data_IF_541763008636
#
_entry.id   IF_541763008636
#
_cell.length_a   1.000
_cell.length_b   1.000
_cell.length_c   1.000
_cell.angle_alpha   90.00
_cell.angle_beta   90.00
_cell.angle_gamma   90.00
#
_symmetry.space_group_name_H-M   'P 1'
#
loop_
_entity.id
_entity.type
_entity.pdbx_description
1 polymer ?
#
# COMPACT_ATOMS: atom_id res chain seq x y z
N UNK A 1 3.27 -12.99 -10.05
CA UNK A 1 3.81 -14.15 -9.66
C UNK A 1 3.99 -15.32 -10.55
N UNK A 2 4.41 -16.55 -10.50
CA UNK A 2 4.07 -17.67 -11.94
C UNK A 2 3.53 -18.83 -10.53
N UNK A 3 3.03 -19.38 -11.54
CA UNK A 3 1.97 -20.77 -11.39
C UNK A 3 2.80 -21.64 -12.53
N UNK A 4 2.93 -22.67 -11.61
CA UNK A 4 3.41 -23.88 -12.66
C UNK A 4 2.45 -25.24 -12.11
N UNK A 5 1.77 -25.59 -13.45
CA UNK A 5 0.83 -26.65 -13.38
C UNK A 5 1.33 -28.34 -13.71
N UNK A 6 1.22 -29.16 -13.19
CA UNK A 6 2.53 -30.32 -13.54
C UNK A 6 0.91 -30.98 -13.77
N UNK A 7 1.19 -31.71 -14.59
CA UNK A 7 0.32 -33.15 -15.07
C UNK A 7 0.79 -34.07 -14.21
N UNK A 8 0.51 -34.82 -13.18
CA UNK A 8 0.55 -35.89 -12.53
C UNK A 8 0.07 -37.50 -12.67
N UNK A 9 -0.94 -36.80 -13.57
CA UNK A 9 -1.83 -37.85 -14.45
C UNK A 9 -0.98 -38.81 -15.23
N UNK A 10 -1.84 -40.10 -15.91
CA UNK A 10 -1.49 -40.97 -16.61
C UNK A 10 -1.85 -40.28 -17.79
N UNK A 11 -3.14 -39.49 -18.18
CA UNK A 11 -3.84 -39.04 -19.05
C UNK A 11 -3.20 -37.79 -20.34
N UNK A 12 -3.22 -36.96 -21.27
CA UNK A 12 -2.95 -36.04 -21.02
C UNK A 12 -4.22 -34.35 -20.98
N UNK A 13 -3.43 -33.56 -20.79
CA UNK A 13 -4.30 -32.31 -20.11
C UNK A 13 -4.29 -31.54 -20.52
N UNK A 14 -4.92 -30.05 -20.93
CA UNK A 14 -4.53 -28.92 -21.40
C UNK A 14 -5.02 -27.89 -20.14
N UNK A 15 -3.97 -26.68 -19.64
CA UNK A 15 -4.54 -25.49 -19.29
C UNK A 15 -4.68 -24.56 -20.32
N UNK A 16 -6.40 -24.06 -20.60
CA UNK A 16 -6.79 -23.73 -21.50
C UNK A 16 -7.64 -22.46 -20.86
N UNK A 17 -7.19 -20.77 -20.65
CA UNK A 17 -7.74 -19.63 -19.98
C UNK A 17 -8.94 -19.54 -20.31
N UNK A 18 -10.17 -18.93 -19.98
CA UNK A 18 -11.30 -18.87 -19.77
C UNK A 18 -12.54 -20.05 -19.33
N UNK A 19 -13.45 -19.61 -19.32
CA UNK A 19 -14.93 -20.45 -19.01
C UNK A 19 -15.23 -21.62 -20.09
N UNK A 20 -15.70 -23.12 -19.79
CA UNK A 20 -16.22 -23.78 -20.27
C UNK A 20 -17.36 -23.85 -21.24
N UNK A 21 -18.47 -22.33 -20.78
CA UNK A 21 -19.42 -21.42 -21.60
C UNK A 21 -19.12 -20.73 -22.61
N UNK A 22 -17.79 -19.66 -22.22
CA UNK A 22 -17.45 -18.97 -22.82
C UNK A 22 -16.20 -19.14 -23.80
N UNK A 23 -15.79 -20.20 -23.11
CA UNK A 23 -14.84 -20.89 -24.57
C UNK A 23 -13.37 -19.99 -24.22
N UNK A 24 -12.03 -20.05 -25.03
CA UNK A 24 -10.92 -19.81 -24.54
C UNK A 24 -10.73 -18.39 -24.59
N UNK A 25 -10.46 -17.57 -24.00
CA UNK A 25 -10.20 -16.09 -23.95
C UNK A 25 -8.86 -15.30 -24.48
N UNK A 26 -7.97 -16.67 -24.28
CA UNK A 26 -6.56 -16.76 -24.80
C UNK A 26 -5.35 -15.70 -23.72
N UNK A 27 -5.94 -15.48 -22.61
CA UNK A 27 -4.88 -14.57 -21.40
C UNK A 27 -3.90 -15.75 -21.46
N UNK A 28 -3.90 -17.21 -20.97
CA UNK A 28 -3.11 -18.02 -20.97
C UNK A 28 -3.35 -19.24 -21.33
N UNK A 29 -2.21 -20.33 -21.47
CA UNK A 29 -2.54 -21.26 -21.79
C UNK A 29 -2.78 -21.44 -23.34
N UNK A 30 -3.15 -23.13 -23.81
CA UNK A 30 -3.99 -22.97 -25.34
C UNK A 30 -3.84 -24.56 -25.63
N UNK A 31 -3.93 -24.90 -27.15
CA UNK A 31 -4.40 -26.27 -27.63
C UNK A 31 -3.35 -27.12 -27.32
N UNK A 32 -2.21 -26.68 -26.34
CA UNK A 32 -0.63 -27.50 -25.87
C UNK A 32 -1.06 -28.32 -25.04
N UNK A 33 -1.10 -29.80 -25.59
CA UNK A 33 -1.22 -31.15 -24.62
C UNK A 33 -0.06 -30.92 -23.29
N UNK A 34 -0.45 -30.83 -21.89
CA UNK A 34 0.66 -31.15 -21.24
C UNK A 34 0.50 -33.26 -21.06
N UNK A 35 1.92 -33.53 -21.34
CA UNK A 35 2.04 -35.20 -21.24
C UNK A 35 2.11 -35.44 -19.89
N UNK A 36 1.62 -36.52 -19.39
CA UNK A 36 2.29 -37.27 -18.43
C UNK A 36 3.45 -36.92 -17.05
N UNK A 37 3.85 -36.20 -16.30
CA UNK A 37 5.07 -35.62 -15.89
C UNK A 37 5.80 -34.49 -16.22
N UNK A 38 5.15 -33.68 -17.50
CA UNK A 38 5.59 -32.08 -18.06
C UNK A 38 4.29 -31.47 -16.93
N UNK A 39 4.88 -29.86 -17.30
CA UNK A 39 4.94 -29.10 -16.64
C UNK A 39 4.00 -27.80 -17.36
N UNK A 40 3.39 -27.06 -17.48
CA UNK A 40 2.88 -25.76 -18.16
C UNK A 40 3.40 -24.58 -16.95
N UNK A 41 3.66 -23.30 -17.41
CA UNK A 41 4.15 -22.34 -16.25
C UNK A 41 3.61 -21.18 -16.85
N UNK A 42 3.12 -19.75 -16.05
CA UNK A 42 2.24 -18.67 -16.72
C UNK A 42 2.76 -17.66 -15.64
N UNK A 43 3.32 -16.35 -15.14
CA UNK A 43 3.53 -15.28 -14.50
C UNK A 43 2.22 -14.34 -14.93
N UNK A 44 1.84 -14.32 -13.93
CA UNK A 44 0.56 -13.50 -14.25
C UNK A 44 1.12 -11.82 -13.04
N UNK A 45 1.14 -10.96 -14.39
CA UNK A 45 1.07 -9.67 -13.79
C UNK A 45 0.27 -8.89 -13.64
N UNK A 46 -1.08 -9.04 -13.50
CA UNK A 46 -2.15 -8.51 -13.51
C UNK A 46 -2.92 -9.07 -12.22
N UNK A 47 -4.12 -8.27 -11.35
CA UNK A 47 -4.91 -8.66 -10.55
C UNK A 47 -5.96 -8.78 -11.31
N UNK A 48 -6.82 -10.20 -10.89
CA UNK A 48 -7.68 -10.32 -10.83
C UNK A 48 -8.21 -11.95 -10.70
N UNK A 49 -9.25 -12.46 -11.34
CA UNK A 49 -10.05 -13.96 -11.89
C UNK A 49 -9.76 -14.53 -13.10
N UNK A 50 -8.93 -15.45 -13.08
CA UNK A 50 -8.12 -15.91 -14.59
C UNK A 50 -8.63 -17.69 -14.58
N UNK A 51 -10.31 -17.82 -14.91
CA UNK A 51 -10.85 -19.41 -14.74
C UNK A 51 -9.79 -20.07 -15.95
N UNK A 52 -9.65 -21.35 -15.82
CA UNK A 52 -9.29 -21.98 -16.76
C UNK A 52 -10.48 -23.33 -16.71
N UNK A 53 -9.38 -24.57 -18.20
CA UNK A 53 -10.56 -25.48 -18.18
C UNK A 53 -9.09 -26.15 -18.89
N UNK A 54 -9.80 -27.84 -18.75
CA UNK A 54 -9.39 -28.74 -19.77
C UNK A 54 -10.08 -28.95 -21.22
N UNK A 55 -9.68 -28.42 -22.21
CA UNK A 55 -10.10 -28.75 -23.76
C UNK A 55 -10.96 -30.06 -23.85
N UNK A 56 -9.44 -31.39 -23.22
CA UNK A 56 -10.02 -32.62 -23.58
C UNK A 56 -11.21 -33.06 -22.18
N UNK A 57 -11.23 -32.28 -21.54
CA UNK A 57 -11.76 -33.23 -20.04
C UNK A 57 -12.36 -31.57 -19.32
N UNK A 58 -14.04 -31.49 -20.19
CA UNK A 58 -14.18 -30.40 -19.91
C UNK A 58 -14.87 -29.71 -18.06
N UNK A 59 -15.11 -30.98 -17.80
CA UNK A 59 -15.17 -30.91 -16.42
C UNK A 59 -14.26 -30.79 -15.30
N UNK A 60 -12.94 -30.71 -15.86
CA UNK A 60 -11.62 -29.98 -14.83
C UNK A 60 -11.81 -28.70 -15.27
N UNK A 61 -11.93 -27.56 -14.30
CA UNK A 61 -12.23 -26.29 -14.28
C UNK A 61 -11.67 -25.42 -13.24
N UNK A 62 -10.87 -24.93 -13.21
CA UNK A 62 -10.36 -24.37 -11.94
C UNK A 62 -10.05 -22.76 -12.22
N UNK A 63 -9.65 -21.79 -11.10
CA UNK A 63 -9.34 -20.22 -10.97
C UNK A 63 -8.37 -20.05 -10.48
N UNK A 64 -7.79 -19.00 -11.10
CA UNK A 64 -6.09 -18.71 -10.25
C UNK A 64 -6.95 -17.27 -10.07
N UNK A 65 -6.54 -16.95 -8.52
CA UNK A 65 -7.28 -15.80 -8.03
C UNK A 65 -5.55 -14.63 -8.10
N UNK A 66 -5.36 -13.67 -8.47
CA UNK A 66 -4.29 -12.94 -8.50
C UNK A 66 -5.03 -11.42 -7.89
N UNK A 67 -4.30 -11.60 -6.44
CA UNK A 67 -4.68 -10.19 -6.04
C UNK A 67 -3.20 -9.68 -5.68
N UNK A 68 -4.07 -8.62 -4.94
CA UNK A 68 -2.89 -7.34 -4.89
C UNK A 68 -2.56 -7.80 -3.60
N UNK A 69 -0.97 -8.31 -3.92
CA UNK A 69 -0.04 -8.70 -2.50
C UNK A 69 0.24 -7.90 -1.39
N UNK A 70 -0.74 -7.17 -1.42
CA UNK A 70 -0.50 -5.88 0.11
C UNK A 70 -0.64 -6.65 1.08
N UNK A 71 0.67 -6.26 2.17
CA UNK A 71 0.39 -6.77 3.56
C UNK A 71 -0.38 -5.48 4.28
N UNK A 72 -1.15 -5.75 5.16
CA UNK A 72 -1.11 -4.62 6.37
C UNK A 72 -0.94 -4.09 7.43
N UNK A 73 -0.42 -3.13 7.78
CA UNK A 73 0.05 -2.49 9.01
C UNK A 73 -0.81 -1.67 9.57
N UNK A 74 -1.74 -2.26 10.57
CA UNK A 74 -2.74 -1.61 11.37
C UNK A 74 -2.20 -0.74 12.28
N UNK A 75 -3.67 0.29 12.41
CA UNK A 75 -3.19 0.99 13.42
C UNK A 75 -2.32 2.13 13.48
N UNK A 76 -1.82 2.38 12.41
CA UNK A 76 -0.84 3.34 12.25
C UNK A 76 -1.58 5.14 12.86
N UNK A 77 -0.53 5.02 13.94
CA UNK A 77 -0.98 7.00 14.41
C UNK A 77 -1.26 6.65 15.57
N UNK A 78 -1.91 5.48 15.70
CA UNK A 78 -2.53 5.19 17.46
C UNK A 78 -1.63 5.58 18.62
N UNK A 79 -0.53 5.86 18.62
CA UNK A 79 0.60 6.28 19.52
C UNK A 79 0.81 7.56 19.87
N UNK A 80 0.30 8.37 18.68
CA UNK A 80 1.07 9.59 18.25
C UNK A 80 -0.74 10.20 18.25
N UNK A 81 -0.78 11.51 18.07
CA UNK A 81 -2.04 12.24 17.49
C UNK A 81 -3.27 12.56 19.17
N UNK A 82 -4.60 12.59 19.07
CA UNK A 82 -5.42 12.38 19.65
C UNK A 82 -5.81 10.64 20.22
N UNK A 83 -4.65 9.66 19.61
CA UNK A 83 -5.30 8.42 20.15
C UNK A 83 -6.15 7.71 19.66
N UNK A 84 -7.02 8.25 18.87
CA UNK A 84 -8.10 7.72 18.12
C UNK A 84 -8.01 7.71 16.93
N UNK A 85 -7.75 8.38 16.17
CA UNK A 85 -7.36 8.30 14.40
C UNK A 85 -6.03 7.75 14.30
N UNK A 86 -6.29 6.49 13.66
CA UNK A 86 -5.54 5.58 13.05
C UNK A 86 -5.86 5.22 11.35
N UNK A 87 -4.56 5.37 10.79
CA UNK A 87 -4.58 4.85 9.08
C UNK A 87 -4.39 3.13 9.49
N UNK A 88 -4.73 2.35 8.14
CA UNK A 88 -4.25 1.44 7.97
C UNK A 88 -3.24 1.56 7.05
N UNK A 89 -1.93 1.23 6.84
CA UNK A 89 -1.04 1.17 5.90
C UNK A 89 -0.90 0.07 4.98
N UNK A 90 -1.12 -0.14 3.64
CA UNK A 90 -1.16 -1.15 3.16
C UNK A 90 0.59 -1.56 2.26
N UNK A 91 1.57 -2.68 2.21
CA UNK A 91 2.62 -2.63 1.52
C UNK A 91 2.58 -3.73 0.50
N UNK A 92 2.67 -3.88 -0.53
CA UNK A 92 3.41 -4.91 -1.13
C UNK A 92 5.03 -5.07 -1.46
N UNK A 93 5.70 -6.39 -1.14
CA UNK A 93 7.00 -6.71 -0.36
C UNK A 93 7.46 -7.14 -0.46
N UNK A 94 8.11 -8.02 -0.61
CA UNK A 94 8.81 -9.04 -0.49
C UNK A 94 9.65 -9.32 1.03
N UNK A 95 9.97 -8.64 1.93
CA UNK A 95 10.57 -8.41 3.04
C UNK A 95 8.75 -7.84 4.05
N UNK A 96 8.97 -8.05 5.32
CA UNK A 96 8.62 -7.05 6.22
C UNK A 96 9.19 -6.00 6.22
N UNK A 97 7.46 -5.21 6.54
CA UNK A 97 7.97 -3.72 6.93
C UNK A 97 6.88 -3.88 7.96
N UNK A 98 7.73 -3.29 9.02
CA UNK A 98 7.69 -3.15 10.46
C UNK A 98 7.48 -2.12 10.88
N UNK A 99 6.31 -1.59 11.68
CA UNK A 99 6.58 0.35 12.08
C UNK A 99 7.50 0.67 13.44
N UNK A 100 8.28 1.06 13.18
CA UNK A 100 9.17 1.40 14.13
C UNK A 100 9.26 2.65 14.88
N UNK A 101 9.30 4.04 14.27
CA UNK A 101 9.12 4.82 15.03
C UNK A 101 8.04 6.59 13.95
N UNK A 102 6.72 6.54 15.02
CA UNK A 102 6.03 7.78 14.50
C UNK A 102 6.52 9.09 14.98
N UNK A 103 7.13 10.03 14.49
CA UNK A 103 7.08 11.38 15.11
C UNK A 103 6.47 12.68 14.62
N UNK A 104 5.29 12.98 14.98
CA UNK A 104 4.80 14.09 14.48
C UNK A 104 5.25 15.35 14.56
N UNK A 105 6.46 15.44 15.31
CA UNK A 105 6.92 17.11 15.45
C UNK A 105 8.03 16.73 14.17
N UNK A 106 8.53 15.83 14.08
CA UNK A 106 9.27 15.62 13.03
C UNK A 106 8.94 15.23 11.77
N UNK A 107 7.32 15.09 11.81
CA UNK A 107 6.72 14.42 10.40
C UNK A 107 7.48 13.21 10.10
N UNK A 108 7.63 12.47 10.31
CA UNK A 108 8.73 11.16 10.14
C UNK A 108 7.39 9.68 10.86
N UNK A 109 7.91 9.40 10.10
CA UNK A 109 7.02 7.58 9.83
C UNK A 109 8.25 6.46 9.17
N UNK A 110 8.98 5.73 9.85
CA UNK A 110 9.98 5.06 9.94
C UNK A 110 9.47 3.32 9.81
N UNK A 111 9.70 2.31 9.08
CA UNK A 111 9.61 1.05 9.15
C UNK A 111 10.92 0.20 9.19
N UNK A 112 11.27 -0.21 9.78
CA UNK A 112 12.18 -1.22 10.04
C UNK A 112 11.64 -2.33 9.18
N UNK A 113 12.68 -2.80 8.44
CA UNK A 113 12.74 -3.65 7.00
C UNK A 113 13.55 -5.31 7.87
N UNK A 114 12.64 -6.11 7.42
CA UNK A 114 13.03 -7.45 8.48
C UNK A 114 12.76 -8.36 7.43
N UNK A 115 14.33 -9.57 7.27
CA UNK A 115 14.34 -10.11 6.24
C UNK A 115 15.29 -9.92 5.43
N UNK A 116 15.42 -10.90 4.80
CA UNK A 116 16.54 -11.05 3.06
C UNK A 116 15.34 -10.64 1.92
N UNK A 117 15.89 -9.98 0.89
CA UNK A 117 15.26 -10.20 -0.65
C UNK A 117 15.51 -11.42 -0.97
N UNK A 118 14.22 -11.81 -1.83
CA UNK A 118 13.69 -13.26 -1.96
C UNK A 118 13.46 -13.05 -3.32
N UNK A 119 13.25 -11.48 -3.69
CA UNK A 119 12.71 -11.16 -5.44
C UNK A 119 14.18 -10.74 -6.06
N UNK A 120 14.22 -10.40 -7.09
CA UNK A 120 14.91 -10.09 -8.35
C UNK A 120 14.56 -8.32 -8.75
N UNK A 121 13.21 -8.26 -8.17
CA UNK A 121 12.60 -6.62 -8.62
C UNK A 121 12.95 -5.63 -7.59
N UNK A 122 13.22 -6.11 -6.41
CA UNK A 122 13.49 -5.01 -5.10
C UNK A 122 12.32 -4.01 -5.35
N UNK A 123 11.29 -4.25 -5.25
CA UNK A 123 10.13 -3.73 -5.42
C UNK A 123 9.50 -3.05 -4.03
N UNK A 124 9.27 -2.30 -3.54
CA UNK A 124 8.22 -2.06 -2.41
C UNK A 124 7.24 -1.22 -3.14
N UNK A 125 5.91 -1.43 -3.12
CA UNK A 125 4.50 -0.92 -3.51
C UNK A 125 3.77 -0.27 -1.64
N UNK A 126 4.02 0.71 -1.37
CA UNK A 126 3.48 1.43 -0.23
C UNK A 126 1.97 2.26 -0.36
N UNK A 127 0.82 1.81 -0.22
CA UNK A 127 -0.46 2.86 -0.17
C UNK A 127 -0.75 3.48 1.40
N UNK A 128 -0.40 4.90 1.06
CA UNK A 128 -0.71 5.90 1.99
C UNK A 128 -2.42 6.34 1.85
N UNK A 129 -2.96 5.95 3.18
CA UNK A 129 -3.98 7.12 3.14
C UNK A 129 -3.44 8.29 2.72
N UNK A 130 -4.45 9.25 1.90
CA UNK A 130 -4.01 10.79 1.81
C UNK A 130 -4.02 11.42 3.00
N UNK A 131 -5.49 11.23 4.25
CA UNK A 131 -5.06 12.02 5.48
C UNK A 131 -3.91 11.90 6.48
N UNK A 132 -2.88 10.41 6.19
CA UNK A 132 -1.66 10.23 6.53
C UNK A 132 -0.38 10.97 5.94
N UNK A 133 -0.98 11.27 4.43
CA UNK A 133 0.34 12.00 3.94
C UNK A 133 -0.73 12.70 2.62
N UNK A 134 -0.97 13.88 2.58
CA UNK A 134 -1.19 15.17 1.92
C UNK A 134 -0.29 16.27 1.46
N UNK A 135 0.71 16.41 0.33
CA UNK A 135 1.73 17.15 -0.08
C UNK A 135 2.88 16.36 0.15
N UNK A 136 4.19 17.43 -0.48
CA UNK A 136 5.47 16.91 -1.06
C UNK A 136 5.89 16.32 0.67
N UNK A 137 6.50 14.86 -0.18
CA UNK A 137 7.05 14.08 1.04
C UNK A 137 8.44 13.48 0.02
N UNK A 138 9.33 13.11 1.13
CA UNK A 138 10.60 12.76 1.06
C UNK A 138 10.80 11.19 1.78
N UNK A 139 11.33 10.41 0.77
CA UNK A 139 11.32 9.12 0.76
C UNK A 139 13.25 8.64 1.08
N UNK A 140 13.32 8.14 2.18
CA UNK A 140 14.79 7.99 2.93
C UNK A 140 14.99 6.83 2.98
N UNK A 141 15.82 6.13 2.56
CA UNK A 141 16.24 4.47 2.75
C UNK A 141 17.87 4.51 3.59
N UNK A 142 17.90 4.09 4.44
CA UNK A 142 18.88 3.64 5.44
C UNK A 142 19.86 5.13 5.10
N UNK A 143 19.24 6.26 5.58
CA UNK A 143 19.88 7.70 5.56
C UNK A 143 20.25 8.84 4.58
N UNK A 144 19.62 7.73 3.26
CA UNK A 144 20.35 8.80 1.51
C UNK A 144 18.68 8.53 0.82
N UNK A 145 18.45 10.17 0.97
CA UNK A 145 17.25 10.22 0.06
C UNK A 145 16.88 9.54 -1.43
N UNK A 146 16.01 8.86 -1.94
CA UNK A 146 15.91 7.95 -2.99
C UNK A 146 14.70 8.91 -3.90
N UNK A 147 14.73 8.32 -5.14
CA UNK A 147 13.67 8.70 -5.88
C UNK A 147 12.55 7.77 -6.34
N UNK A 148 11.63 8.04 -6.35
CA UNK A 148 10.36 6.96 -6.48
C UNK A 148 9.41 7.69 -7.35
N UNK A 149 8.05 6.64 -7.73
CA UNK A 149 7.02 7.09 -8.26
C UNK A 149 5.80 6.99 -7.49
N UNK A 150 5.07 8.30 -7.55
CA UNK A 150 3.57 8.28 -6.85
C UNK A 150 2.48 8.32 -8.09
N UNK A 151 1.55 8.14 -7.91
CA UNK A 151 0.23 7.89 -8.08
C UNK A 151 -0.92 8.21 -6.85
N UNK A 152 -1.66 8.99 -7.16
CA UNK A 152 -2.91 9.27 -6.36
C UNK A 152 -3.98 9.01 -6.58
N UNK A 153 -4.73 8.07 -5.73
CA UNK A 153 -5.52 7.73 -6.45
C UNK A 153 -7.33 7.80 -5.51
N UNK A 154 -8.18 8.73 -5.37
CA UNK A 154 -8.93 9.71 -4.12
C UNK A 154 -8.32 9.59 -2.68
N UNK A 155 -8.70 8.66 -2.15
CA UNK A 155 -8.41 8.80 -0.79
C UNK A 155 -6.76 7.71 -0.26
N UNK A 156 -6.63 7.29 -1.56
CA UNK A 156 -5.07 6.72 -1.26
C UNK A 156 -3.68 7.42 -2.22
N UNK A 157 -2.69 7.38 -1.43
CA UNK A 157 -1.74 7.60 -2.38
C UNK A 157 -0.43 6.62 -2.40
N UNK A 158 -0.32 5.92 -3.70
CA UNK A 158 0.53 4.72 -3.91
C UNK A 158 2.17 5.39 -3.87
N UNK A 159 3.16 4.47 -3.34
CA UNK A 159 4.35 5.00 -3.72
C UNK A 159 5.12 3.74 -3.88
N UNK A 160 5.73 3.79 -5.17
CA UNK A 160 6.73 2.71 -5.73
C UNK A 160 7.85 3.04 -5.69
N UNK A 161 9.21 2.44 -4.91
CA UNK A 161 10.07 2.56 -4.08
C UNK A 161 11.43 1.13 -4.79
N UNK A 162 12.40 1.22 -5.60
CA UNK A 162 13.36 0.36 -5.79
C UNK A 162 14.02 0.29 -4.63
N UNK A 163 13.47 -0.74 -3.84
CA UNK A 163 14.43 -1.03 -2.41
C UNK A 163 16.31 -1.71 -2.89
N UNK A 164 17.09 -1.02 -2.62
CA UNK A 164 18.43 -1.77 -1.98
C UNK A 164 18.23 -2.89 -1.62
N UNK A 165 18.82 -4.22 -1.82
CA UNK A 165 19.06 -5.38 -1.29
C UNK A 165 18.80 -6.09 -0.11
N UNK A 166 20.00 -5.29 0.77
CA UNK A 166 20.07 -5.09 2.19
C UNK A 166 19.78 -3.94 2.92
N UNK A 167 18.56 -3.03 3.01
CA UNK A 167 18.32 -2.19 3.16
C UNK A 167 17.37 -2.32 4.16
N UNK A 168 17.78 -1.33 5.54
CA UNK A 168 16.78 -1.65 6.98
C UNK A 168 16.10 -0.66 7.52
N UNK A 169 16.22 0.41 6.44
CA UNK A 169 15.38 1.23 7.67
C UNK A 169 15.06 2.13 5.98
N UNK A 170 13.21 2.22 6.00
CA UNK A 170 12.50 3.32 5.08
C UNK A 170 12.18 4.14 5.96
N UNK A 171 12.23 5.29 5.90
CA UNK A 171 11.73 6.96 6.24
C UNK A 171 11.10 7.23 5.44
N UNK A 172 9.81 7.78 6.06
CA UNK A 172 8.95 8.85 5.22
C UNK A 172 8.53 10.09 6.00
N UNK A 173 9.42 11.21 5.24
CA UNK A 173 9.11 12.54 5.80
C UNK A 173 8.15 13.30 5.33
N UNK A 174 7.25 13.90 5.98
CA UNK A 174 6.20 14.82 5.55
C UNK A 174 5.16 14.13 6.06
N UNK A 175 4.64 13.28 6.97
CA UNK A 175 3.44 12.93 7.34
C UNK A 175 2.78 14.10 7.63
N UNK A 176 1.57 13.63 7.63
CA UNK A 176 0.33 14.43 8.33
C UNK A 176 -0.59 14.00 8.77
N UNK A 177 -0.03 13.74 10.39
CA UNK A 177 -1.28 13.17 11.26
C UNK A 177 -1.61 14.58 11.79
N UNK A 178 -3.00 14.74 11.25
CA UNK A 178 -4.18 15.87 11.73
C UNK A 178 -3.99 15.82 13.47
N UNK A 179 -3.25 17.04 13.64
CA UNK A 179 -3.69 16.85 15.50
C UNK A 179 -4.70 17.97 14.90
N UNK A 180 -6.02 17.59 15.10
CA UNK A 180 -7.17 18.21 14.51
C UNK A 180 -6.98 19.00 16.29
N UNK A 181 -6.52 20.27 16.33
CA UNK A 181 -6.83 20.66 17.30
C UNK A 181 -8.23 20.79 17.46
N UNK A 182 -8.78 19.68 18.64
CA UNK A 182 -9.70 19.40 19.38
C UNK A 182 -11.02 20.31 19.52
N UNK A 183 -12.06 21.04 18.86
CA UNK A 183 -12.77 21.84 18.92
C UNK A 183 -13.09 23.21 19.96
N UNK A 184 -12.30 22.57 21.27
CA UNK A 184 -11.67 23.58 22.10
C UNK A 184 -10.56 24.39 21.59
N UNK A 185 -9.38 24.50 20.82
CA UNK A 185 -8.62 25.32 20.62
C UNK A 185 -8.96 26.24 19.38
N UNK A 186 -10.05 26.02 18.74
CA UNK A 186 -10.77 26.82 17.77
C UNK A 186 -11.59 27.17 18.27
N UNK A 187 -11.97 27.05 19.62
CA UNK A 187 -13.08 28.18 20.72
C UNK A 187 -12.29 28.99 21.26
N UNK A 188 -11.19 28.61 22.71
CA UNK A 188 -10.00 29.59 22.73
C UNK A 188 -9.43 30.37 21.45
N UNK A 189 -9.32 30.17 20.69
CA UNK A 189 -9.01 30.93 19.46
C UNK A 189 -9.51 32.14 18.87
N UNK A 190 -11.27 31.80 18.81
CA UNK A 190 -12.72 32.87 18.64
C UNK A 190 -12.67 33.11 20.01
N UNK A 191 -12.10 32.69 20.89
CA UNK A 191 -12.67 33.83 22.46
C UNK A 191 -11.62 35.15 22.36
N UNK A 192 -9.99 34.37 21.94
CA UNK A 192 -9.14 35.47 22.36
C UNK A 192 -9.01 36.59 21.10
N UNK A 193 -9.83 36.12 19.91
CA UNK A 193 -9.16 37.14 18.96
C UNK A 193 -10.58 37.77 19.04
N UNK A 194 -11.83 37.36 19.85
CA UNK A 194 -13.21 38.33 20.19
C UNK A 194 -12.55 39.70 21.38
N UNK A 195 -11.87 38.64 21.98
CA UNK A 195 -11.43 39.77 23.44
C UNK A 195 -10.75 41.17 22.97
N UNK A 196 -9.68 40.64 22.33
CA UNK A 196 -8.48 41.76 21.78
C UNK A 196 -9.65 43.11 20.87
N UNK A 197 -10.79 42.78 20.12
CA UNK A 197 -11.28 43.17 19.13
C UNK A 197 -12.81 44.08 20.35
N UNK A 198 -12.98 43.31 21.51
CA UNK A 198 -14.00 43.76 22.33
C UNK A 198 -13.69 44.94 23.35
N UNK A 199 -12.25 45.24 23.32
CA UNK A 199 -11.50 45.77 24.30
C UNK A 199 -11.99 47.55 23.79
N UNK A 200 -12.53 48.38 24.78
CA UNK A 200 -13.55 49.45 25.01
C UNK A 200 -12.12 50.51 25.00
N UNK A 201 -11.57 51.59 24.08
CA UNK A 201 -10.72 52.56 24.24
C UNK A 201 -11.13 53.49 25.53
N UNK A 202 -10.54 53.25 26.20
CA UNK A 202 -10.58 53.60 27.60
C UNK A 202 -10.15 55.19 27.38
N UNK A 203 -10.86 56.51 27.69
CA UNK A 203 -10.29 58.02 27.35
C UNK A 203 -10.20 57.74 28.77
N UNK A 204 -8.85 58.02 28.37
CA UNK A 204 -7.78 58.52 29.83
C UNK A 204 -8.07 60.08 30.10
N UNK A 205 -8.75 60.30 30.65
CA UNK A 205 -8.83 61.77 31.48
C UNK A 205 -7.64 62.14 32.30
N UNK A 206 -6.80 62.71 32.17
CA UNK A 206 -5.62 63.19 33.11
C UNK A 206 -6.29 64.37 33.28
N UNK A 207 -6.68 64.61 34.79
CA UNK A 207 -7.05 65.78 36.16
C UNK A 207 -5.41 66.12 36.23
N UNK A 208 -5.56 67.42 35.72
CA UNK A 208 -4.06 68.13 36.20
C UNK A 208 -4.72 68.83 38.03
#
# INVERSE_FOLDING_TARGET
DTVIWQNADTAKHTITSGTVDGGPDGIFGGSNFISPGQSYKFTFTETGQFPYYCLIHPWMTGTVFVTDGYKTIQDVGKTVGDGSTTFDVEYNFDRILALNLIDQGQKLLTFEIIGNSQSDDGMLKIRLPTELIDGPFVIIVDGEKINFQESKDDDVTTVSILMPNDSKLLTIIGISIVPEFGVTSIVILAIATASILASPKSRFQLKF
#
